data_IF_524147726272
#
_entry.id   IF_524147726272
#
_cell.length_a   1.000
_cell.length_b   1.000
_cell.length_c   1.000
_cell.angle_alpha   90.00
_cell.angle_beta   90.00
_cell.angle_gamma   90.00
#
_symmetry.space_group_name_H-M   'P 1'
#
loop_
_entity.id
_entity.type
_entity.pdbx_description
1 polymer ?
#
# COMPACT_ATOMS: atom_id res chain seq x y z
N UNK A 1 -18.99 -13.90 -2.29
CA UNK A 1 -19.79 -15.32 -2.34
C UNK A 1 -18.33 -16.01 -2.07
N UNK A 2 -17.70 -16.32 -3.30
CA UNK A 2 -16.51 -17.34 -3.30
C UNK A 2 -15.56 -17.13 -2.27
N UNK A 3 -15.08 -15.97 -1.54
CA UNK A 3 -14.33 -15.96 -0.73
C UNK A 3 -14.60 -16.59 1.02
N UNK A 4 -16.08 -16.31 1.32
CA UNK A 4 -16.69 -16.43 1.90
C UNK A 4 -16.70 -18.22 1.98
N UNK A 5 -17.18 -18.62 1.25
CA UNK A 5 -17.12 -20.03 1.17
C UNK A 5 -15.67 -21.34 1.25
N UNK A 6 -14.68 -20.01 0.43
CA UNK A 6 -13.76 -20.95 0.94
C UNK A 6 -13.19 -21.08 2.15
N UNK A 7 -13.46 -19.52 3.07
CA UNK A 7 -13.54 -19.99 4.60
C UNK A 7 -13.74 -20.27 5.07
N UNK A 8 -15.33 -21.09 5.06
CA UNK A 8 -16.03 -22.12 5.53
C UNK A 8 -15.36 -23.20 5.27
N UNK A 9 -15.05 -23.86 4.18
CA UNK A 9 -14.22 -24.68 3.76
C UNK A 9 -12.92 -25.37 4.73
N UNK A 10 -12.45 -24.18 4.56
CA UNK A 10 -11.26 -23.77 5.81
C UNK A 10 -11.48 -23.92 7.00
N UNK A 11 -12.41 -23.35 7.54
CA UNK A 11 -12.83 -23.63 8.81
C UNK A 11 -13.23 -25.08 9.85
N UNK A 12 -13.89 -25.61 8.66
CA UNK A 12 -14.29 -26.98 8.72
C UNK A 12 -13.18 -28.18 8.56
N UNK A 13 -11.72 -27.86 8.37
CA UNK A 13 -10.47 -28.43 8.55
C UNK A 13 -9.52 -28.34 9.38
N UNK A 14 -8.47 -29.37 9.31
CA UNK A 14 -7.45 -28.91 9.96
C UNK A 14 -6.54 -27.50 10.14
N UNK A 15 -6.85 -26.58 8.91
CA UNK A 15 -6.57 -25.33 9.05
C UNK A 15 -7.03 -24.33 9.85
N UNK A 16 -5.50 -24.19 10.76
CA UNK A 16 -6.21 -23.16 12.01
C UNK A 16 -5.76 -21.78 11.77
N UNK A 17 -5.33 -21.46 10.87
CA UNK A 17 -5.15 -20.08 10.25
C UNK A 17 -5.62 -19.52 8.96
N UNK A 18 -5.81 -18.91 8.93
CA UNK A 18 -6.25 -18.06 7.18
C UNK A 18 -5.32 -16.33 7.25
N UNK A 19 -4.63 -16.38 6.28
CA UNK A 19 -4.02 -14.94 5.68
C UNK A 19 -4.99 -14.32 4.81
N UNK A 20 -5.40 -12.71 4.91
CA UNK A 20 -5.84 -11.97 4.63
C UNK A 20 -5.03 -10.72 4.06
N UNK A 21 -5.01 -10.93 2.38
CA UNK A 21 -4.02 -9.80 1.97
C UNK A 21 -4.88 -8.38 1.35
N UNK A 22 -5.01 -7.49 1.53
CA UNK A 22 -5.82 -6.26 1.09
C UNK A 22 -4.62 -5.28 0.69
N UNK A 23 -5.30 -4.93 -0.63
CA UNK A 23 -4.18 -3.13 -1.05
C UNK A 23 -5.41 -2.38 -1.21
N UNK A 24 -5.01 -0.94 -0.63
CA UNK A 24 -5.60 0.11 -0.65
C UNK A 24 -5.06 0.81 -1.69
N UNK A 25 -5.27 1.78 -1.89
CA UNK A 25 -5.38 2.41 -3.54
C UNK A 25 -4.96 1.74 -5.01
N UNK A 26 -5.69 1.08 -4.95
CA UNK A 26 -6.00 0.60 -6.54
C UNK A 26 -6.79 1.81 -7.43
N UNK A 27 -6.26 1.78 -8.59
CA UNK A 27 -6.96 1.75 -9.45
C UNK A 27 -8.28 1.87 -9.64
N UNK A 28 -9.44 2.69 -9.69
CA UNK A 28 -10.44 2.63 -9.59
C UNK A 28 -11.31 2.21 -7.69
N UNK A 29 -10.40 2.31 -7.39
CA UNK A 29 -11.14 2.23 -6.08
C UNK A 29 -11.94 3.10 -5.28
N UNK A 30 -13.00 2.11 -4.93
CA UNK A 30 -14.45 2.97 -3.98
C UNK A 30 -14.21 3.03 -3.20
N UNK A 31 -14.65 4.66 -2.86
CA UNK A 31 -14.87 5.17 -1.71
C UNK A 31 -15.24 4.57 -0.33
N UNK A 32 -15.99 3.48 -0.45
CA UNK A 32 -16.20 2.44 0.28
C UNK A 32 -15.68 1.47 1.10
N UNK A 33 -14.31 1.02 -0.12
CA UNK A 33 -13.64 0.16 0.17
C UNK A 33 -13.48 -0.39 1.39
N UNK A 34 -12.82 0.38 1.86
CA UNK A 34 -12.70 0.39 3.68
C UNK A 34 -13.83 -0.32 4.41
N UNK A 35 -15.21 0.30 4.16
CA UNK A 35 -16.50 -0.28 4.20
C UNK A 35 -15.88 -2.17 4.59
N UNK A 36 -15.99 -2.04 3.33
CA UNK A 36 -16.47 -3.59 2.20
C UNK A 36 -15.08 -4.72 3.06
N UNK A 37 -14.39 -3.86 2.86
CA UNK A 37 -13.01 -5.07 3.90
C UNK A 37 -13.52 -5.58 5.38
N UNK A 38 -13.98 -4.24 6.03
CA UNK A 38 -14.83 -4.60 7.41
C UNK A 38 -15.52 -5.53 7.80
N UNK A 39 -16.51 -5.40 6.81
CA UNK A 39 -17.67 -5.95 6.26
C UNK A 39 -17.46 -7.70 6.49
N UNK A 40 -16.76 -7.60 4.79
CA UNK A 40 -16.28 -8.89 5.02
C UNK A 40 -15.33 -10.15 6.18
N UNK A 41 -14.47 -9.31 6.85
CA UNK A 41 -14.02 -9.80 7.61
C UNK A 41 -15.05 -9.77 8.63
N UNK A 42 -15.87 -9.02 8.86
CA UNK A 42 -17.07 -9.50 9.70
C UNK A 42 -17.80 -10.45 9.58
N UNK A 43 -18.44 -10.97 8.45
CA UNK A 43 -18.94 -11.88 7.94
C UNK A 43 -18.03 -13.45 7.58
N UNK A 44 -16.75 -13.32 7.60
CA UNK A 44 -16.21 -14.13 8.01
C UNK A 44 -15.85 -14.44 9.33
N UNK A 45 -15.64 -13.63 10.55
CA UNK A 45 -15.36 -14.14 11.74
C UNK A 45 -16.42 -14.43 12.66
N UNK A 46 -17.87 -14.24 11.89
CA UNK A 46 -19.01 -15.23 12.27
C UNK A 46 -18.77 -16.67 12.50
N UNK A 47 -18.03 -17.47 11.19
CA UNK A 47 -18.23 -18.77 10.83
C UNK A 47 -17.42 -19.10 12.07
N UNK A 48 -16.84 -18.91 12.95
CA UNK A 48 -16.79 -19.25 14.30
C UNK A 48 -15.25 -19.29 14.47
N UNK A 49 -14.37 -18.50 13.82
CA UNK A 49 -12.71 -19.17 13.72
C UNK A 49 -12.26 -18.79 15.48
N UNK A 50 -11.42 -19.67 15.59
CA UNK A 50 -10.81 -18.93 17.12
C UNK A 50 -10.17 -17.83 16.97
N UNK A 51 -10.18 -17.17 18.15
CA UNK A 51 -8.80 -15.51 18.57
C UNK A 51 -7.73 -15.89 17.66
N UNK A 52 -7.70 -14.63 17.14
CA UNK A 52 -6.28 -14.46 16.21
C UNK A 52 -6.26 -15.01 14.79
N UNK A 53 -7.14 -16.25 14.90
CA UNK A 53 -6.45 -17.18 13.48
C UNK A 53 -6.53 -16.55 12.28
N UNK A 54 -7.37 -15.41 11.85
CA UNK A 54 -7.67 -14.66 10.95
C UNK A 54 -6.54 -13.38 10.60
N UNK A 55 -5.56 -13.75 10.06
CA UNK A 55 -4.22 -12.96 9.83
C UNK A 55 -4.32 -11.54 9.00
N UNK A 56 -5.17 -10.10 9.27
CA UNK A 56 -5.11 -9.68 8.10
C UNK A 56 -4.11 -8.47 7.99
N UNK A 57 -3.45 -8.03 6.72
CA UNK A 57 -2.75 -7.63 6.74
C UNK A 57 -3.45 -6.75 5.01
N UNK A 58 -2.62 -5.60 5.41
CA UNK A 58 -3.22 -3.79 4.59
C UNK A 58 -2.14 -3.65 4.39
N UNK A 59 -1.98 -3.26 2.71
CA UNK A 59 -0.66 -2.48 2.32
C UNK A 59 -1.80 -1.57 1.37
N UNK A 60 -0.82 -0.53 1.27
CA UNK A 60 -0.56 0.71 -0.30
C UNK A 60 -0.86 -0.26 -0.99
N UNK A 61 -0.91 0.07 -1.92
CA UNK A 61 -0.45 -0.19 -3.95
C UNK A 61 0.24 -0.11 -4.23
N UNK A 62 1.60 -0.34 -4.35
CA UNK A 62 2.20 0.62 -5.17
C UNK A 62 2.72 0.01 -6.73
N UNK A 63 2.23 0.97 -7.83
CA UNK A 63 2.81 0.87 -8.66
C UNK A 63 4.32 0.47 -9.53
N UNK A 64 4.41 -0.69 -10.27
CA UNK A 64 5.28 -1.02 -10.93
C UNK A 64 5.85 -0.48 -12.36
N UNK A 65 6.92 -0.71 -12.07
CA UNK A 65 7.46 -0.38 -13.76
C UNK A 65 6.73 -1.29 -14.40
N UNK A 66 6.55 -1.06 -15.89
CA UNK A 66 6.22 -2.34 -17.08
C UNK A 66 4.81 -3.19 -16.35
N UNK A 67 4.26 -2.43 -15.71
CA UNK A 67 2.75 -3.11 -15.51
C UNK A 67 1.91 -2.23 -15.74
N UNK A 68 0.45 -2.95 -16.15
CA UNK A 68 -0.96 -1.67 -16.77
C UNK A 68 -1.00 -0.55 -15.90
N UNK A 69 -0.44 -0.91 -14.95
CA UNK A 69 -0.98 -0.18 -13.38
C UNK A 69 0.20 0.86 -13.07
N UNK A 70 1.24 0.79 -13.83
CA UNK A 70 2.47 1.87 -13.63
C UNK A 70 2.43 3.10 -13.37
N UNK A 71 1.00 4.02 -14.16
CA UNK A 71 0.62 5.22 -14.42
C UNK A 71 0.08 5.71 -13.12
N UNK A 72 -0.38 4.40 -12.18
CA UNK A 72 -1.44 5.40 -11.16
C UNK A 72 -0.86 5.55 -10.28
N UNK A 73 -0.07 6.72 -10.01
CA UNK A 73 0.46 7.79 -9.03
C UNK A 73 -0.36 8.64 -8.23
N UNK A 74 -1.67 9.00 -8.76
CA UNK A 74 -2.49 9.88 -8.18
C UNK A 74 -2.91 9.87 -6.38
N UNK A 75 -2.58 8.00 -6.24
CA UNK A 75 -2.51 8.18 -4.58
C UNK A 75 -1.86 8.58 -3.98
N UNK A 76 -0.47 8.79 -4.57
CA UNK A 76 0.82 9.42 -3.77
C UNK A 76 0.86 10.42 -3.52
N UNK A 77 -0.10 11.38 -4.64
CA UNK A 77 0.35 12.82 -4.38
C UNK A 77 -0.42 13.60 -2.91
N UNK A 78 0.24 14.52 -2.52
CA UNK A 78 0.43 14.73 -1.04
C UNK A 78 -1.11 15.34 -0.89
N UNK A 79 -1.86 15.80 -1.84
CA UNK A 79 -3.17 15.90 -1.58
C UNK A 79 -3.94 14.60 -1.16
N UNK A 80 -3.99 13.58 -1.84
CA UNK A 80 -4.49 12.56 -1.85
C UNK A 80 -4.04 11.51 -0.24
N UNK A 81 -2.85 11.55 0.08
CA UNK A 81 -2.02 10.96 1.39
C UNK A 81 -2.99 10.83 2.45
N UNK A 82 -3.73 12.14 2.85
CA UNK A 82 -4.65 12.02 3.99
C UNK A 82 -5.91 11.00 3.76
N UNK A 83 -6.29 10.61 2.18
CA UNK A 83 -7.32 9.56 1.84
C UNK A 83 -6.98 8.57 2.56
N UNK A 84 -6.05 8.05 1.66
CA UNK A 84 -4.87 6.57 1.84
C UNK A 84 -4.74 6.79 3.85
N UNK A 85 -4.84 7.62 4.69
CA UNK A 85 -4.78 7.60 6.31
C UNK A 85 -6.18 7.14 6.63
N UNK A 86 -6.88 8.12 6.11
CA UNK A 86 -8.45 7.69 6.83
C UNK A 86 -9.12 6.28 6.63
N UNK A 87 -8.67 5.73 5.22
CA UNK A 87 -8.91 4.07 4.45
C UNK A 87 -8.28 3.27 5.39
N UNK A 88 -7.33 3.55 5.63
CA UNK A 88 -6.31 2.76 6.84
C UNK A 88 -6.73 2.77 8.87
N UNK A 89 -6.78 4.09 9.03
CA UNK A 89 -7.67 3.99 10.08
C UNK A 89 -9.13 3.86 10.15
N UNK A 90 -9.77 3.37 9.12
CA UNK A 90 -11.03 3.31 9.45
C UNK A 90 -10.90 1.83 9.38
N UNK A 91 -10.20 0.84 8.78
CA UNK A 91 -9.86 -0.32 8.70
C UNK A 91 -9.46 -1.16 9.95
N UNK A 92 -8.49 -0.17 10.87
CA UNK A 92 -7.82 -0.63 12.05
C UNK A 92 -9.05 -0.72 12.74
N UNK A 93 -9.85 0.47 13.29
CA UNK A 93 -10.83 0.76 14.06
C UNK A 93 -11.83 -0.02 13.87
N UNK A 94 -12.20 -0.65 12.04
CA UNK A 94 -12.96 -1.62 12.41
C UNK A 94 -12.90 -2.93 12.86
N UNK A 95 -12.02 -3.33 12.33
CA UNK A 95 -11.51 -4.72 12.40
C UNK A 95 -10.68 -5.27 13.55
N UNK A 96 -10.30 -4.55 14.49
CA UNK A 96 -9.31 -4.49 15.63
C UNK A 96 -10.63 -4.90 16.87
N UNK A 97 -11.81 -4.76 16.85
CA UNK A 97 -12.85 -5.08 17.39
C UNK A 97 -13.54 -6.62 17.25
N UNK A 98 -12.95 -7.39 16.33
CA UNK A 98 -12.91 -9.11 15.80
C UNK A 98 -12.46 -9.48 16.57
N UNK A 99 -12.71 -10.68 17.62
CA UNK A 99 -11.93 -10.96 18.03
C UNK A 99 -10.88 -12.50 17.24
N UNK A 100 -11.75 -13.03 16.57
CA UNK A 100 -11.14 -13.90 15.32
C UNK A 100 -9.40 -13.33 14.49
N UNK A 101 -9.72 -12.39 14.29
CA UNK A 101 -9.28 -11.32 13.46
C UNK A 101 -7.60 -10.92 14.57
N UNK A 102 -6.23 -10.98 14.04
CA UNK A 102 -4.98 -10.61 14.21
C UNK A 102 -4.92 -9.53 12.82
N UNK A 103 -4.88 -8.30 13.70
CA UNK A 103 -4.86 -7.21 12.26
C UNK A 103 -3.40 -6.76 12.20
N UNK A 104 -2.61 -6.80 11.13
CA UNK A 104 -0.61 -6.52 11.35
C UNK A 104 -0.94 -5.07 10.42
N UNK A 105 -1.54 -3.99 11.61
CA UNK A 105 -1.13 -3.37 10.96
C UNK A 105 -0.17 -2.36 12.09
N UNK A 106 0.87 -1.89 11.02
CA UNK A 106 2.02 -1.06 12.20
C UNK A 106 1.42 0.43 12.14
N UNK A 107 2.72 1.32 12.53
CA UNK A 107 1.97 2.95 12.56
C UNK A 107 1.68 3.32 10.82
N UNK A 108 0.59 3.69 11.07
CA UNK A 108 -0.01 4.33 9.41
C UNK A 108 0.87 5.28 8.84
N UNK A 109 0.93 6.34 9.58
CA UNK A 109 1.97 7.13 9.03
C UNK A 109 3.33 6.50 8.69
N UNK A 110 4.13 5.53 8.98
CA UNK A 110 5.46 4.28 8.74
C UNK A 110 4.88 4.16 7.07
N UNK A 111 3.57 3.42 7.19
CA UNK A 111 3.14 2.18 6.45
C UNK A 111 3.08 3.75 4.72
N UNK A 112 2.76 4.47 5.58
CA UNK A 112 1.91 5.49 3.87
C UNK A 112 3.77 6.57 3.78
N UNK A 113 4.65 6.39 4.74
CA UNK A 113 5.64 7.31 4.31
C UNK A 113 7.19 6.17 3.78
N UNK A 114 6.64 4.63 3.72
CA UNK A 114 7.14 3.75 3.53
C UNK A 114 6.74 3.10 1.67
N UNK A 115 5.65 3.71 1.73
CA UNK A 115 4.46 3.36 0.69
C UNK A 115 5.71 4.59 -0.84
N UNK A 116 5.68 5.83 -0.53
CA UNK A 116 6.22 6.52 -0.90
C UNK A 116 7.39 6.65 -1.48
N UNK A 117 8.10 5.74 -0.76
CA UNK A 117 9.42 5.19 -0.75
C UNK A 117 9.60 4.34 -1.86
N UNK A 118 8.80 3.46 -1.52
CA UNK A 118 8.71 2.16 -2.33
C UNK A 118 8.21 2.32 -3.88
N UNK A 119 7.33 3.96 -3.93
CA UNK A 119 7.06 3.63 -5.34
C UNK A 119 8.33 4.47 -6.04
N UNK A 120 8.91 5.59 -5.14
CA UNK A 120 10.03 6.01 -6.25
C UNK A 120 11.29 5.11 -6.40
N UNK A 121 11.31 3.75 -5.52
CA UNK A 121 12.05 2.88 -6.12
C UNK A 121 11.55 1.89 -6.94
N UNK A 122 10.27 2.11 -7.45
CA UNK A 122 9.69 1.30 -8.51
C UNK A 122 9.46 1.63 -9.55
N UNK A 123 9.31 3.20 -9.73
CA UNK A 123 8.95 3.97 -11.23
C UNK A 123 10.11 4.49 -11.42
N UNK A 124 11.40 4.53 -10.18
CA UNK A 124 12.59 5.69 -10.58
C UNK A 124 13.46 6.05 -11.49
N UNK A 125 13.26 6.72 -12.05
CA UNK A 125 14.81 6.92 -13.22
C UNK A 125 16.16 7.68 -12.56
N UNK A 126 16.90 8.19 -13.71
CA UNK A 126 17.71 9.06 -13.24
C UNK A 126 18.00 9.92 -11.99
N UNK A 127 16.85 10.95 -12.09
CA UNK A 127 16.75 12.13 -11.38
C UNK A 127 16.14 11.44 -9.56
N UNK A 128 15.22 10.45 -9.39
CA UNK A 128 15.02 10.10 -8.45
C UNK A 128 16.58 8.74 -8.11
N UNK A 129 17.37 8.47 -8.61
CA UNK A 129 18.57 7.64 -8.36
C UNK A 129 19.84 8.81 -8.23
N UNK A 130 19.72 10.12 -7.90
CA UNK A 130 20.40 11.50 -7.55
C UNK A 130 19.93 11.41 -5.93
N UNK A 131 18.20 11.61 -6.18
CA UNK A 131 18.10 11.94 -4.60
C UNK A 131 17.52 10.46 -3.82
N UNK A 132 18.21 9.72 -4.08
CA UNK A 132 18.33 8.37 -3.48
C UNK A 132 19.55 8.02 -2.93
N UNK A 133 20.89 8.97 -3.70
CA UNK A 133 21.92 8.50 -3.07
C UNK A 133 21.87 9.65 -1.93
N UNK A 134 21.27 10.78 -2.09
CA UNK A 134 21.57 11.73 -0.99
C UNK A 134 20.26 11.07 0.50
N UNK A 135 19.34 10.94 -0.15
CA UNK A 135 18.47 9.97 0.96
C UNK A 135 19.51 8.63 1.60
N UNK A 136 19.98 8.15 1.06
CA UNK A 136 21.17 7.10 1.68
C UNK A 136 22.19 7.72 2.29
N UNK A 137 22.66 8.73 1.98
CA UNK A 137 23.60 9.70 2.92
C UNK A 137 23.37 10.49 3.96
N UNK A 138 22.10 10.82 4.08
CA UNK A 138 21.13 11.48 5.32
C UNK A 138 20.64 10.44 6.09
N UNK A 139 21.06 8.99 5.89
CA UNK A 139 20.91 7.68 7.03
C UNK A 139 19.50 7.04 6.87
N UNK A 140 19.03 7.20 5.34
CA UNK A 140 17.70 6.40 5.18
C UNK A 140 16.80 6.42 5.87
N UNK A 141 15.91 7.48 6.37
CA UNK A 141 14.60 7.41 7.11
C UNK A 141 13.97 8.82 5.91
N UNK A 142 12.82 8.57 6.13
CA UNK A 142 11.55 9.26 5.50
C UNK A 142 12.16 10.88 5.81
N UNK A 143 12.38 11.54 6.98
CA UNK A 143 12.92 12.95 7.14
C UNK A 143 14.59 12.98 6.30
N UNK A 144 15.07 11.74 6.13
CA UNK A 144 16.34 12.01 5.30
C UNK A 144 15.67 11.96 3.79
N UNK A 145 14.89 11.40 3.52
CA UNK A 145 14.35 11.64 2.33
C UNK A 145 13.58 13.14 1.99
N UNK A 146 12.62 13.82 2.79
CA UNK A 146 12.40 14.79 2.83
C UNK A 146 13.71 16.23 2.86
N UNK A 147 14.50 15.72 3.50
CA UNK A 147 15.98 16.29 3.64
C UNK A 147 16.47 16.61 2.31
N UNK A 148 16.83 15.64 1.59
CA UNK A 148 17.57 15.09 -0.18
C UNK A 148 16.50 16.08 -1.05
N UNK A 149 14.97 15.65 -0.74
CA UNK A 149 14.10 16.27 -2.10
C UNK A 149 14.40 18.18 -2.01
N UNK A 150 13.95 18.52 -0.63
CA UNK A 150 14.64 19.83 -0.41
C UNK A 150 15.89 20.73 -0.92
N UNK A 151 17.11 19.61 -1.27
CA UNK A 151 18.33 20.33 -1.23
C UNK A 151 18.49 19.93 -2.83
N UNK A 152 17.79 18.93 -3.63
CA UNK A 152 17.77 18.83 -4.99
C UNK A 152 16.68 19.25 -5.41
N UNK A 153 15.84 20.89 -5.33
CA UNK A 153 14.78 20.90 -5.04
C UNK A 153 13.64 19.98 -5.83
N UNK A 154 13.55 18.43 -5.53
CA UNK A 154 12.89 17.25 -6.21
C UNK A 154 11.34 17.40 -5.38
N UNK A 155 9.95 17.67 -6.57
CA UNK A 155 8.71 18.05 -6.21
C UNK A 155 8.11 16.51 -6.48
N UNK A 156 7.60 15.96 -5.58
CA UNK A 156 7.02 14.72 -5.75
C UNK A 156 5.60 14.33 -6.44
N UNK A 157 4.83 15.96 -6.39
CA UNK A 157 3.89 15.64 -6.78
C UNK A 157 4.12 15.76 -8.35
N UNK A 158 5.13 16.96 -8.81
CA UNK A 158 5.55 16.82 -10.27
C UNK A 158 6.29 15.98 -10.92
N UNK A 159 6.71 15.08 -9.95
CA UNK A 159 7.56 13.65 -10.17
C UNK A 159 6.36 12.49 -10.87
N UNK A 160 5.29 12.53 -9.84
CA UNK A 160 4.61 11.45 -10.05
C UNK A 160 3.83 11.64 -11.43
N UNK A 161 2.95 13.45 -11.75
CA UNK A 161 2.46 13.66 -12.58
C UNK A 161 3.00 13.36 -13.68
N UNK A 162 4.82 13.47 -13.79
CA UNK A 162 5.34 13.54 -15.00
C UNK A 162 5.34 11.83 -15.53
N UNK A 163 5.28 10.47 -14.49
CA UNK A 163 5.38 9.25 -14.33
C UNK A 163 3.49 8.99 -14.90
N UNK A 164 2.45 9.70 -14.46
CA UNK A 164 1.00 9.45 -14.93
C UNK A 164 0.82 9.92 -16.18
N UNK A 165 1.47 10.52 -16.71
CA UNK A 165 1.42 10.96 -18.26
C UNK A 165 1.64 10.22 -18.97
N UNK A 166 2.55 8.85 -18.70
CA UNK A 166 2.83 8.29 -19.48
C UNK A 166 4.53 7.81 -19.53
N UNK A 167 5.07 8.99 -18.63
CA UNK A 167 6.58 8.49 -18.62
C UNK A 167 7.21 6.83 -18.72
N UNK A 168 8.21 6.95 -19.66
CA UNK A 168 8.43 5.60 -19.38
C UNK A 168 10.28 6.01 -19.28
N UNK A 169 10.23 5.46 -17.69
CA UNK A 169 11.88 5.22 -17.26
C UNK A 169 13.29 4.46 -18.49
N UNK A 170 13.10 4.87 -19.37
CA UNK A 170 13.97 4.38 -20.21
C UNK A 170 13.75 3.46 -21.60
N UNK A 171 13.77 3.77 -22.78
CA UNK A 171 13.60 2.58 -23.92
C UNK A 171 14.82 2.13 -23.94
N UNK A 172 14.59 0.60 -24.54
CA UNK A 172 15.43 -0.16 -24.24
C UNK A 172 16.96 -0.44 -25.15
N UNK A 173 17.36 0.60 -25.18
CA UNK A 173 19.32 1.61 -25.66
C UNK A 173 19.98 1.09 -24.14
N UNK A 174 19.53 0.47 -23.24
CA UNK A 174 20.14 0.15 -22.16
C UNK A 174 20.95 -1.27 -22.88
N UNK A 175 22.27 -1.62 -23.66
CA UNK A 175 23.17 -2.36 -23.90
C UNK A 175 24.32 -2.41 -22.66
N UNK A 176 23.74 -3.71 -22.11
CA UNK A 176 24.83 -3.67 -21.20
C UNK A 176 26.08 -4.57 -22.12
#
# INVERSE_FOLDING_TARGET
EQIIEAAKIIRDSTVKNIKFYFLIGLPGEWENEADAIVELMTVISELGFEKDSLKVNVNPFIPKLNTPFQIYTDYFFNANLMSIKSKFEKIQNGISKIPSVKLKIKNIKKIINEAVIQTLFSLGDIEVSKLLLDYYHYGATFGSLKKAAKESKFLFDTYFEKIKEGYEPLPPSCSI
#
